data_IF_185211326551
#
_entry.id   IF_185211326551
#
_cell.length_a   1.000
_cell.length_b   1.000
_cell.length_c   1.000
_cell.angle_alpha   90.00
_cell.angle_beta   90.00
_cell.angle_gamma   90.00
#
_symmetry.space_group_name_H-M   'P 1'
#
loop_
_entity.id
_entity.type
_entity.pdbx_description
1 polymer ?
#
# COMPACT_ATOMS: atom_id res chain seq x y z
N UNK A 1 31.56 -8.16 -66.54
CA UNK A 1 31.74 -6.93 -65.95
C UNK A 1 30.57 -7.71 -64.60
N UNK A 2 31.33 -7.79 -63.47
CA UNK A 2 30.45 -8.35 -62.23
C UNK A 2 30.59 -7.49 -61.43
N UNK A 3 29.23 -6.98 -61.03
CA UNK A 3 28.65 -5.97 -59.90
C UNK A 3 28.91 -6.64 -58.72
N UNK A 4 29.48 -5.96 -57.66
CA UNK A 4 29.82 -6.11 -56.54
C UNK A 4 28.49 -6.06 -55.56
N UNK A 5 27.70 -7.00 -55.36
CA UNK A 5 26.59 -6.21 -53.86
C UNK A 5 27.35 -6.57 -52.33
N UNK A 6 27.61 -4.88 -52.23
CA UNK A 6 27.55 -4.88 -50.63
C UNK A 6 26.87 -4.62 -50.25
N UNK A 7 26.96 -5.38 -49.16
CA UNK A 7 25.40 -5.71 -48.07
C UNK A 7 26.06 -5.21 -46.98
N UNK A 8 24.67 -4.16 -46.37
CA UNK A 8 25.81 -3.22 -45.10
C UNK A 8 24.87 -3.79 -44.40
N UNK A 9 25.37 -4.37 -43.04
CA UNK A 9 24.43 -5.39 -41.63
C UNK A 9 24.28 -3.78 -41.10
N UNK A 10 23.33 -3.59 -41.08
CA UNK A 10 22.68 -2.63 -39.44
C UNK A 10 22.58 -2.83 -38.52
N UNK A 11 23.98 -2.75 -37.47
CA UNK A 11 23.78 -2.82 -36.05
C UNK A 11 22.53 -2.45 -35.41
N UNK A 12 22.11 -2.81 -35.13
CA UNK A 12 20.92 -2.54 -34.11
C UNK A 12 21.29 -2.22 -32.73
N UNK A 13 21.63 -1.38 -32.45
CA UNK A 13 21.88 -1.55 -30.72
C UNK A 13 21.15 -1.11 -29.67
N UNK A 14 20.82 -2.05 -29.22
CA UNK A 14 19.59 -1.73 -28.52
C UNK A 14 19.75 -0.91 -27.36
N UNK A 15 20.01 -0.10 -27.05
CA UNK A 15 20.07 1.04 -26.27
C UNK A 15 19.36 0.20 -24.33
N UNK A 16 19.99 -0.32 -23.63
CA UNK A 16 19.15 -0.69 -22.74
C UNK A 16 19.09 1.00 -21.81
N UNK A 17 17.93 1.05 -21.61
CA UNK A 17 17.63 2.42 -20.70
C UNK A 17 18.47 1.64 -19.38
N UNK A 18 19.05 2.45 -18.57
CA UNK A 18 19.15 2.65 -17.30
C UNK A 18 18.17 2.74 -16.24
N UNK A 19 17.52 2.27 -15.82
CA UNK A 19 16.50 2.52 -14.95
C UNK A 19 17.18 3.08 -14.40
N UNK A 20 16.66 4.58 -13.74
CA UNK A 20 17.47 5.37 -12.89
C UNK A 20 17.24 4.87 -11.50
N UNK A 21 18.26 4.68 -10.60
CA UNK A 21 18.10 4.17 -9.23
C UNK A 21 16.98 4.74 -8.55
N UNK A 22 15.78 4.01 -8.38
CA UNK A 22 14.85 5.17 -7.79
C UNK A 22 15.25 4.61 -6.49
N UNK A 23 16.07 4.81 -5.37
CA UNK A 23 15.91 5.20 -4.43
C UNK A 23 15.77 3.66 -3.01
N UNK A 24 14.96 2.92 -3.55
CA UNK A 24 14.11 2.20 -2.65
C UNK A 24 13.93 0.41 -3.45
N UNK A 25 13.80 -0.21 -2.52
CA UNK A 25 14.04 -1.75 -2.94
C UNK A 25 13.05 -2.48 -2.93
N UNK A 26 12.24 -2.11 -2.14
CA UNK A 26 10.49 -2.87 -2.37
C UNK A 26 9.77 -1.93 -2.06
N UNK A 27 8.03 -2.44 -1.89
CA UNK A 27 6.80 -1.65 -1.51
C UNK A 27 6.16 -2.13 0.15
N UNK A 28 5.44 -1.43 0.28
CA UNK A 28 4.92 -2.06 1.59
C UNK A 28 2.96 -1.69 0.91
N UNK A 29 2.52 -2.82 1.05
CA UNK A 29 1.10 -2.54 0.79
C UNK A 29 0.49 -2.26 2.08
N UNK A 30 0.23 -0.91 2.78
CA UNK A 30 -1.02 -0.64 3.98
C UNK A 30 -1.92 -0.73 4.39
N UNK A 31 -2.13 -1.45 4.63
CA UNK A 31 -4.43 -1.71 4.63
C UNK A 31 -4.25 -1.34 6.23
N UNK A 32 -5.20 -0.55 6.75
CA UNK A 32 -5.50 0.11 7.99
C UNK A 32 -7.03 -0.39 8.21
N UNK A 33 -7.28 -0.49 9.56
CA UNK A 33 -8.90 -1.03 9.72
C UNK A 33 -9.28 0.48 10.25
N UNK A 34 -10.45 0.56 9.22
CA UNK A 34 -10.56 2.47 9.26
C UNK A 34 -11.33 2.69 10.57
N UNK A 35 -12.18 1.55 11.39
CA UNK A 35 -13.47 2.06 12.73
C UNK A 35 -12.17 1.99 13.70
N UNK A 36 -10.95 1.21 13.88
CA UNK A 36 -10.04 1.66 14.87
C UNK A 36 -9.20 3.15 14.60
N UNK A 37 -8.82 3.45 13.36
CA UNK A 37 -8.30 4.85 13.73
C UNK A 37 -9.67 5.83 13.56
N UNK A 38 -10.45 5.60 13.33
CA UNK A 38 -11.94 6.70 13.95
C UNK A 38 -12.00 6.91 15.51
N UNK A 39 -12.15 5.28 16.12
CA UNK A 39 -12.06 5.02 17.68
C UNK A 39 -10.93 6.21 18.63
N UNK A 40 -9.85 5.98 18.04
CA UNK A 40 -8.48 6.30 18.50
C UNK A 40 -8.44 8.03 18.91
N UNK A 41 -9.28 8.49 17.93
CA UNK A 41 -9.59 10.13 18.88
C UNK A 41 -10.48 10.75 18.38
N UNK A 42 -10.76 11.13 19.31
CA UNK A 42 -12.65 11.75 19.32
C UNK A 42 -12.75 12.97 18.29
N UNK A 43 -11.86 13.75 18.37
CA UNK A 43 -11.64 14.73 17.02
C UNK A 43 -11.90 14.26 15.57
N UNK A 44 -11.48 12.82 15.40
CA UNK A 44 -11.82 12.08 14.12
C UNK A 44 -13.11 11.51 13.75
N UNK A 45 -13.88 11.90 14.54
CA UNK A 45 -15.58 11.58 14.42
C UNK A 45 -16.09 12.53 13.29
N UNK A 46 -15.22 13.79 12.84
CA UNK A 46 -16.01 14.53 12.09
C UNK A 46 -15.16 14.14 10.52
N UNK A 47 -14.10 13.22 10.78
CA UNK A 47 -13.22 12.93 9.54
C UNK A 47 -14.64 12.43 8.45
N UNK A 48 -15.05 12.69 7.46
CA UNK A 48 -15.65 12.22 6.17
C UNK A 48 -15.03 10.17 6.67
N UNK A 49 -14.47 10.02 6.51
CA UNK A 49 -13.84 8.65 6.71
C UNK A 49 -14.52 7.67 7.80
N UNK A 50 -15.07 8.40 8.95
CA UNK A 50 -15.84 8.20 10.20
C UNK A 50 -16.85 8.20 10.16
N UNK A 51 -17.47 9.16 9.08
CA UNK A 51 -19.09 9.36 9.19
C UNK A 51 -20.15 7.76 9.17
N UNK A 52 -21.32 7.77 9.48
CA UNK A 52 -21.45 6.45 9.40
C UNK A 52 -22.13 5.80 8.22
N UNK A 53 -22.27 6.57 6.89
CA UNK A 53 -22.36 6.59 5.64
C UNK A 53 -21.25 5.91 4.92
N UNK A 54 -19.78 6.35 5.19
CA UNK A 54 -18.45 5.56 4.91
C UNK A 54 -18.53 4.01 4.94
N UNK A 55 -19.24 3.29 5.79
CA UNK A 55 -18.64 2.37 5.70
C UNK A 55 -17.55 0.88 5.57
N UNK A 56 -16.55 1.84 5.77
CA UNK A 56 -14.79 1.88 5.53
C UNK A 56 -14.74 0.56 6.76
N UNK A 57 -13.76 -0.64 6.55
CA UNK A 57 -13.39 -1.70 7.09
C UNK A 57 -12.18 -1.83 6.78
N UNK A 58 -11.60 -2.29 5.88
CA UNK A 58 -10.18 -2.07 5.44
C UNK A 58 -9.93 -1.56 4.08
N UNK A 59 -9.09 -0.35 4.06
CA UNK A 59 -8.80 0.77 3.72
C UNK A 59 -7.50 0.77 3.29
N UNK A 60 -6.97 1.04 1.72
CA UNK A 60 -4.99 1.22 1.61
C UNK A 60 -5.21 2.45 2.43
N UNK A 61 -4.10 2.56 3.53
CA UNK A 61 -3.61 3.49 4.27
C UNK A 61 -2.69 4.24 3.34
N UNK A 62 -1.66 3.08 2.47
CA UNK A 62 -0.93 3.64 1.07
C UNK A 62 -0.18 2.25 0.70
N UNK A 63 0.92 2.61 -0.51
CA UNK A 63 1.96 2.00 -1.07
C UNK A 63 2.96 2.81 -0.56
N UNK A 64 4.02 1.76 0.33
CA UNK A 64 5.36 3.11 0.36
C UNK A 64 6.37 2.49 0.13
N UNK A 65 7.37 2.94 -0.58
CA UNK A 65 8.37 2.91 -1.13
C UNK A 65 9.16 2.19 0.16
N UNK A 66 10.40 1.01 0.27
CA UNK A 66 11.26 0.86 1.27
C UNK A 66 12.12 0.28 0.85
N UNK A 67 13.68 0.94 1.75
CA UNK A 67 15.10 0.10 1.37
C UNK A 67 14.85 -1.19 2.38
N UNK A 68 15.96 -1.74 2.34
CA UNK A 68 16.72 -2.42 3.09
C UNK A 68 16.34 -2.06 4.82
N UNK A 69 17.04 -1.01 5.37
CA UNK A 69 17.19 -0.95 6.19
C UNK A 69 16.22 0.87 6.76
N UNK A 70 16.06 1.61 5.42
CA UNK A 70 15.48 2.87 5.94
C UNK A 70 14.16 2.67 5.01
N UNK A 71 13.49 3.83 4.71
CA UNK A 71 12.46 4.25 3.78
C UNK A 71 12.11 5.76 3.53
N UNK A 72 12.43 5.72 2.67
CA UNK A 72 12.48 7.35 1.84
C UNK A 72 10.88 8.16 2.55
N UNK A 73 11.23 9.22 2.59
CA UNK A 73 9.90 10.08 2.43
C UNK A 73 9.84 11.56 2.19
N UNK A 74 8.67 12.23 1.64
CA UNK A 74 8.90 13.46 1.23
C UNK A 74 9.73 13.71 0.56
N UNK A 75 10.38 13.16 -0.37
CA UNK A 75 11.56 13.15 -1.45
C UNK A 75 11.43 14.47 -2.07
N UNK A 76 12.20 15.18 -2.86
CA UNK A 76 12.09 16.21 -3.95
C UNK A 76 12.22 15.68 -5.07
N UNK A 77 10.92 16.24 -5.82
CA UNK A 77 10.59 15.87 -7.32
C UNK A 77 10.59 16.82 -8.39
N UNK A 78 10.22 16.62 -9.54
CA UNK A 78 10.36 17.98 -9.99
C UNK A 78 8.47 17.77 -11.01
N UNK A 79 8.20 16.26 -10.46
CA UNK A 79 7.01 16.03 -10.64
C UNK A 79 5.61 17.06 -9.92
N UNK A 80 4.71 17.52 -10.85
CA UNK A 80 3.65 18.30 -10.65
C UNK A 80 2.85 17.25 -9.41
N UNK A 81 2.18 17.66 -8.31
CA UNK A 81 1.72 17.58 -7.46
C UNK A 81 -0.06 17.15 -8.09
N UNK A 82 -0.76 15.90 -7.61
CA UNK A 82 -1.66 15.37 -7.96
C UNK A 82 -3.33 16.53 -7.85
N UNK A 83 -4.00 16.76 -8.99
CA UNK A 83 -4.91 17.05 -8.46
C UNK A 83 -5.92 17.12 -7.76
N UNK A 84 -7.17 17.75 -7.31
CA UNK A 84 -8.06 17.30 -6.59
C UNK A 84 -8.83 16.51 -7.10
N UNK A 85 -9.80 16.34 -8.34
CA UNK A 85 -10.02 15.11 -9.48
C UNK A 85 -8.55 13.78 -8.95
N UNK A 86 -8.42 13.79 -9.11
CA UNK A 86 -6.79 12.56 -8.85
C UNK A 86 -7.51 11.90 -7.67
N UNK A 87 -7.07 13.44 -6.54
CA UNK A 87 -6.67 12.57 -4.97
C UNK A 87 -8.71 12.28 -4.45
N UNK A 88 -9.47 12.73 -5.10
CA UNK A 88 -11.14 12.64 -4.69
C UNK A 88 -11.32 11.03 -5.26
N UNK A 89 -10.90 11.03 -6.62
CA UNK A 89 -10.82 9.47 -7.27
C UNK A 89 -10.01 8.48 -6.97
N UNK A 90 -9.71 8.60 -5.55
CA UNK A 90 -9.01 7.66 -4.79
C UNK A 90 -9.46 7.48 -3.57
N UNK A 91 -10.49 7.92 -3.43
CA UNK A 91 -11.05 8.13 -1.62
C UNK A 91 -12.13 6.84 -1.59
N UNK A 92 -12.18 6.16 -2.31
CA UNK A 92 -12.88 4.78 -2.69
C UNK A 92 -12.33 3.77 -2.01
N UNK A 93 -10.86 3.69 -2.45
CA UNK A 93 -10.10 2.76 -1.29
C UNK A 93 -9.23 3.57 -0.27
N UNK A 94 -9.13 4.58 -0.05
CA UNK A 94 -8.31 4.95 0.74
C UNK A 94 -8.89 5.80 1.75
N UNK A 95 -10.42 6.25 1.94
CA UNK A 95 -11.27 6.46 2.57
C UNK A 95 -11.05 7.81 3.01
N UNK A 96 -10.29 8.80 2.24
CA UNK A 96 -10.42 10.58 1.82
C UNK A 96 -9.49 11.02 0.63
N UNK A 97 -9.77 12.08 0.37
CA UNK A 97 -8.58 12.77 -0.91
C UNK A 97 -7.81 13.49 -0.04
N UNK A 98 -8.00 13.78 1.32
CA UNK A 98 -7.06 14.37 2.36
C UNK A 98 -5.89 13.21 2.45
N UNK A 99 -5.77 11.64 2.50
CA UNK A 99 -5.32 10.74 2.96
C UNK A 99 -4.64 10.72 1.92
N UNK A 100 -5.40 10.67 0.34
CA UNK A 100 -4.69 10.67 -0.58
C UNK A 100 -3.44 11.22 -1.05
N UNK A 101 -3.87 12.69 -0.58
CA UNK A 101 -2.76 13.92 -0.64
C UNK A 101 -1.68 13.82 0.15
N UNK A 102 -1.76 13.02 1.27
CA UNK A 102 -0.59 12.98 2.20
C UNK A 102 -0.44 11.79 1.96
N UNK A 103 -0.41 10.50 1.24
CA UNK A 103 0.34 9.60 0.75
C UNK A 103 0.81 9.98 -0.24
N UNK A 104 0.55 10.65 -0.89
CA UNK A 104 1.74 11.45 -2.63
C UNK A 104 2.39 11.83 -1.97
N UNK A 105 2.47 12.93 -1.30
CA UNK A 105 3.13 13.75 -0.36
C UNK A 105 4.48 13.33 -0.09
N UNK A 106 4.21 12.27 0.79
CA UNK A 106 5.29 11.33 1.74
C UNK A 106 5.84 10.16 0.91
N UNK A 107 5.15 9.63 0.29
CA UNK A 107 5.82 8.13 -0.33
C UNK A 107 5.70 8.27 -1.95
N UNK A 108 4.53 8.36 -2.70
CA UNK A 108 4.65 8.84 -4.23
C UNK A 108 5.93 9.68 -4.42
N UNK A 109 6.01 10.35 -3.89
CA UNK A 109 7.28 11.33 -4.40
C UNK A 109 8.19 10.78 -4.38
N UNK A 110 8.77 9.82 -3.77
CA UNK A 110 9.83 8.94 -3.72
C UNK A 110 10.68 7.66 -4.66
N UNK A 111 8.87 7.35 -5.45
CA UNK A 111 9.00 6.47 -6.29
C UNK A 111 9.16 6.84 -8.00
N UNK A 112 9.50 8.32 -8.24
CA UNK A 112 9.97 8.63 -9.04
C UNK A 112 8.98 8.67 -10.36
N UNK A 113 7.76 8.06 -10.29
CA UNK A 113 6.64 7.93 -10.81
C UNK A 113 5.88 9.15 -10.35
N UNK A 114 5.02 9.60 -11.43
CA UNK A 114 3.99 10.40 -11.62
C UNK A 114 2.69 10.73 -10.45
N UNK A 115 2.28 11.31 -9.83
CA UNK A 115 1.14 11.42 -9.50
C UNK A 115 -0.34 10.80 -9.67
N UNK A 116 -0.47 10.29 -11.21
CA UNK A 116 -1.38 9.63 -11.77
C UNK A 116 -0.72 8.01 -12.03
N UNK A 117 0.16 7.49 -12.19
CA UNK A 117 1.20 6.43 -12.30
C UNK A 117 1.22 5.98 -10.77
N UNK A 118 1.33 6.76 -9.30
CA UNK A 118 1.79 6.58 -8.43
C UNK A 118 0.25 6.17 -7.66
N UNK A 119 -0.64 6.62 -8.26
CA UNK A 119 -2.02 6.27 -7.87
C UNK A 119 -2.55 4.73 -8.74
N UNK A 120 -2.36 5.40 -9.95
CA UNK A 120 -2.54 3.75 -10.34
C UNK A 120 -2.36 2.37 -10.16
N UNK A 121 -1.14 2.51 -9.57
CA UNK A 121 -0.04 1.72 -8.97
C UNK A 121 -0.77 1.10 -7.57
N UNK A 122 -0.82 2.36 -6.69
CA UNK A 122 -1.21 2.21 -5.25
C UNK A 122 -2.99 0.99 -5.56
N UNK A 123 -3.53 1.76 -6.52
CA UNK A 123 -5.21 1.16 -7.37
C UNK A 123 -4.85 -0.82 -7.08
N UNK A 124 -3.88 -0.97 -7.76
CA UNK A 124 -3.27 -2.17 -8.59
C UNK A 124 -2.92 -2.99 -7.22
N UNK A 125 -1.82 -2.29 -6.40
CA UNK A 125 -1.40 -2.89 -5.24
C UNK A 125 -2.61 -3.38 -4.02
N UNK A 126 -3.95 -2.40 -4.27
CA UNK A 126 -5.04 -3.03 -3.42
C UNK A 126 -6.02 -3.92 -4.01
N UNK A 127 -6.02 -3.70 -5.00
CA UNK A 127 -7.05 -4.70 -5.93
C UNK A 127 -5.86 -6.11 -5.74
N UNK A 128 -4.90 -6.38 -5.82
CA UNK A 128 -3.89 -7.40 -5.57
C UNK A 128 -4.06 -8.29 -4.08
N UNK A 129 -4.63 -7.52 -3.14
CA UNK A 129 -4.92 -8.41 -1.97
C UNK A 129 -6.43 -8.40 -1.95
N UNK A 130 -6.56 -9.92 -1.49
CA UNK A 130 -8.21 -10.17 -1.06
C UNK A 130 -8.56 -9.77 0.32
N UNK A 131 -9.18 -8.92 1.03
CA UNK A 131 -9.72 -8.53 2.02
C UNK A 131 -11.07 -9.88 2.80
N UNK A 132 -10.34 -10.76 3.29
CA UNK A 132 -11.03 -11.80 3.78
C UNK A 132 -12.83 -11.61 4.25
N UNK A 133 -13.15 -12.52 3.82
CA UNK A 133 -14.68 -11.81 3.73
C UNK A 133 -15.58 -11.45 5.37
N UNK A 134 -14.85 -12.63 6.45
CA UNK A 134 -15.25 -12.62 7.52
C UNK A 134 -15.21 -10.89 8.22
N UNK A 135 -14.51 -10.16 7.81
CA UNK A 135 -14.17 -8.40 8.05
C UNK A 135 -15.52 -7.67 7.18
N UNK A 136 -16.45 -8.02 6.40
CA UNK A 136 -17.47 -7.26 6.29
C UNK A 136 -18.28 -7.60 7.22
N UNK A 137 -18.34 -8.45 8.20
CA UNK A 137 -19.37 -8.51 8.90
C UNK A 137 -19.24 -8.39 10.31
N UNK A 138 -18.48 -7.39 10.79
CA UNK A 138 -18.23 -6.79 11.85
C UNK A 138 -18.54 -6.19 12.09
N UNK A 139 -20.18 -6.26 12.67
CA UNK A 139 -21.38 -5.15 13.19
C UNK A 139 -20.90 -4.82 14.59
N UNK A 140 -20.61 -5.55 15.88
CA UNK A 140 -20.22 -5.48 16.66
C UNK A 140 -18.48 -5.54 17.53
N UNK A 141 -18.23 -4.65 18.12
CA UNK A 141 -16.71 -4.93 18.74
C UNK A 141 -16.15 -6.31 18.90
N UNK A 142 -14.89 -6.25 18.53
CA UNK A 142 -14.40 -7.86 19.16
C UNK A 142 -12.68 -7.40 19.96
N UNK A 143 -13.44 -8.19 20.56
CA UNK A 143 -11.24 -8.39 21.34
C UNK A 143 -11.23 -9.61 20.87
N UNK A 144 -9.61 -10.07 20.00
CA UNK A 144 -9.13 -11.03 19.11
C UNK A 144 -7.56 -10.90 19.58
N UNK A 145 -6.70 -12.13 19.48
CA UNK A 145 -5.67 -12.02 19.00
C UNK A 145 -5.32 -11.58 17.31
N UNK A 146 -4.43 -10.74 17.66
CA UNK A 146 -3.75 -9.60 15.99
C UNK A 146 -3.02 -11.20 15.26
N UNK A 147 -3.13 -12.14 15.31
CA UNK A 147 -2.29 -13.07 14.55
C UNK A 147 -3.48 -13.99 13.99
N UNK A 148 -5.02 -14.04 14.66
CA UNK A 148 -6.19 -13.68 14.40
C UNK A 148 -6.33 -13.12 12.67
N UNK A 149 -5.90 -11.88 12.84
CA UNK A 149 -6.65 -11.37 11.45
C UNK A 149 -5.05 -11.66 10.61
N UNK A 150 -4.13 -12.09 10.99
CA UNK A 150 -2.69 -12.53 10.08
C UNK A 150 -3.66 -13.68 9.11
N UNK A 151 -3.77 -14.76 10.12
CA UNK A 151 -4.44 -15.84 9.73
C UNK A 151 -5.31 -15.83 8.77
N UNK A 152 -6.29 -14.99 8.73
CA UNK A 152 -7.50 -14.93 7.93
C UNK A 152 -6.76 -14.71 6.44
N UNK A 153 -5.73 -13.34 6.73
CA UNK A 153 -5.59 -12.71 5.29
C UNK A 153 -4.84 -13.87 4.35
N UNK A 154 -3.79 -14.77 5.39
CA UNK A 154 -3.10 -15.59 5.02
C UNK A 154 -3.89 -16.71 4.26
N UNK A 155 -5.37 -16.61 4.67
CA UNK A 155 -6.18 -17.88 4.35
C UNK A 155 -6.87 -17.41 2.92
N UNK A 156 -6.87 -16.13 2.90
CA UNK A 156 -7.61 -15.46 1.72
C UNK A 156 -6.42 -15.45 0.74
N UNK A 157 -5.32 -15.00 1.14
CA UNK A 157 -4.15 -14.85 -0.76
C UNK A 157 -3.64 -16.18 -0.53
N UNK A 158 -3.58 -16.87 -0.81
CA UNK A 158 -2.27 -18.31 -1.17
C UNK A 158 -1.50 -18.43 -1.23
N UNK A 159 -0.78 -17.20 -1.90
CA UNK A 159 0.49 -16.42 -2.10
C UNK A 159 0.79 -16.28 -1.39
N UNK A 160 0.46 -15.54 -0.24
CA UNK A 160 1.44 -14.89 1.00
C UNK A 160 1.57 -16.43 2.22
N UNK A 161 3.03 -15.77 2.56
CA UNK A 161 3.16 -16.70 3.72
C UNK A 161 3.57 -15.34 4.77
N UNK A 162 3.53 -16.42 6.23
CA UNK A 162 3.97 -15.57 7.44
C UNK A 162 4.86 -14.55 7.04
N UNK A 163 5.90 -14.89 6.85
CA UNK A 163 7.35 -13.77 6.60
C UNK A 163 7.05 -12.58 5.40
N UNK A 164 5.80 -12.50 4.85
CA UNK A 164 5.34 -11.28 3.32
C UNK A 164 4.47 -10.79 4.41
N UNK A 165 4.30 -11.25 5.60
CA UNK A 165 2.66 -10.12 6.52
C UNK A 165 2.99 -9.40 7.85
N UNK A 166 2.33 -8.68 7.83
CA UNK A 166 2.73 -8.21 9.02
C UNK A 166 1.71 -7.33 9.64
N UNK A 167 1.17 -7.73 11.22
CA UNK A 167 -0.02 -7.03 11.97
C UNK A 167 0.74 -5.46 12.51
N UNK A 168 0.41 -4.56 12.81
CA UNK A 168 0.58 -3.97 13.76
C UNK A 168 -0.27 -2.82 14.52
N UNK A 169 -0.56 -2.72 15.33
CA UNK A 169 -1.18 -2.25 16.91
C UNK A 169 -0.68 -0.68 17.38
N UNK A 170 -1.54 0.27 17.38
CA UNK A 170 -1.81 1.41 17.94
C UNK A 170 -2.83 1.17 19.02
N UNK A 171 -2.22 1.17 20.75
CA UNK A 171 -2.69 1.27 22.06
C UNK A 171 -3.17 0.07 21.97
N UNK A 172 -4.76 -0.17 22.52
CA UNK A 172 -5.36 -1.29 22.63
C UNK A 172 -5.87 -1.83 20.79
N UNK A 173 -5.78 -1.20 20.06
CA UNK A 173 -6.61 -1.46 18.73
C UNK A 173 -5.78 -2.01 17.72
N UNK A 174 -6.41 -3.00 16.79
CA UNK A 174 -5.50 -3.14 15.45
C UNK A 174 -5.64 -2.42 15.09
N UNK A 175 -3.92 -2.06 13.85
CA UNK A 175 -4.07 -0.72 13.15
C UNK A 175 -4.11 -0.84 11.82
N UNK A 176 -3.11 -1.95 11.44
CA UNK A 176 -2.80 -2.12 9.89
C UNK A 176 -2.18 -3.68 9.70
N UNK A 177 -2.56 -3.91 8.49
CA UNK A 177 -1.78 -5.15 8.29
C UNK A 177 -0.71 -4.39 6.96
N UNK A 178 0.34 -5.05 6.74
CA UNK A 178 1.42 -4.88 5.56
C UNK A 178 1.37 -5.82 5.14
N UNK A 179 1.88 -5.48 4.05
CA UNK A 179 2.25 -6.95 2.78
C UNK A 179 3.36 -6.75 2.56
N UNK A 180 4.42 -7.17 2.34
CA UNK A 180 5.90 -6.62 1.36
C UNK A 180 5.22 -7.06 -0.12
N UNK A 181 6.19 -6.53 -1.03
CA UNK A 181 5.71 -6.89 -2.62
C UNK A 181 7.10 -5.98 -3.26
N UNK A 182 7.59 -6.67 -4.17
CA UNK A 182 8.53 -6.12 -5.12
C UNK A 182 7.84 -4.72 -5.90
N UNK A 183 9.11 -4.28 -6.38
CA UNK A 183 8.42 -3.22 -7.47
C UNK A 183 7.25 -3.23 -8.25
N UNK A 184 7.24 -4.33 -9.13
CA UNK A 184 6.05 -5.49 -9.78
C UNK A 184 4.81 -5.49 -8.91
N UNK A 185 4.90 -5.81 -7.48
CA UNK A 185 3.49 -6.33 -6.95
C UNK A 185 3.31 -7.59 -6.38
N UNK A 186 4.59 -8.18 -6.87
CA UNK A 186 4.76 -9.39 -6.48
C UNK A 186 5.15 -10.43 -4.86
N UNK A 187 4.80 -10.59 -3.59
CA UNK A 187 4.72 -11.15 -2.52
C UNK A 187 6.36 -11.41 -2.61
N UNK A 188 7.14 -10.68 -1.61
CA UNK A 188 8.43 -10.88 -1.33
C UNK A 188 8.52 -10.93 0.44
N UNK A 189 9.38 -11.82 1.01
CA UNK A 189 9.84 -11.73 2.61
C UNK A 189 9.84 -10.14 3.09
N UNK A 190 9.60 -9.90 4.07
CA UNK A 190 9.29 -8.51 4.61
C UNK A 190 11.08 -8.77 5.05
N UNK A 191 12.06 -7.24 5.14
CA UNK A 191 12.97 -6.66 5.89
C UNK A 191 12.83 -7.12 7.30
N UNK A 192 14.12 -7.22 7.85
CA UNK A 192 14.55 -7.22 9.64
C UNK A 192 13.82 -6.36 10.03
N UNK A 193 13.80 -4.64 9.31
CA UNK A 193 13.17 -3.81 10.01
C UNK A 193 11.70 -3.74 10.24
N UNK A 194 11.28 -4.34 9.17
CA UNK A 194 9.46 -4.59 9.03
C UNK A 194 8.76 -5.56 9.82
N UNK A 195 9.52 -6.92 10.88
CA UNK A 195 9.69 -7.59 10.95
C UNK A 195 8.41 -7.60 12.23
N UNK A 196 8.21 -6.33 12.48
CA UNK A 196 7.54 -6.38 14.33
C UNK A 196 6.30 -6.46 14.34
N UNK A 197 5.69 -7.68 14.42
CA UNK A 197 4.11 -8.08 14.95
C UNK A 197 3.76 -7.88 16.37
N UNK A 198 2.10 -7.29 15.55
CA UNK A 198 1.42 -7.40 16.89
C UNK A 198 1.14 -8.68 17.77
N UNK A 199 1.39 -9.25 18.79
CA UNK A 199 1.49 -10.40 19.25
C UNK A 199 0.39 -10.44 20.23
N UNK A 200 -0.96 -9.66 20.17
CA UNK A 200 -1.42 -9.34 21.74
C UNK A 200 -2.90 -8.91 21.46
N UNK A 201 -3.58 -9.19 22.29
CA UNK A 201 -5.26 -8.94 22.17
C UNK A 201 -5.58 -7.90 21.98
N UNK A 202 -6.23 -8.03 21.00
CA UNK A 202 -6.14 -6.21 20.43
C UNK A 202 -8.15 -5.76 20.15
N UNK A 203 -8.14 -4.35 20.03
CA UNK A 203 -9.74 -4.06 19.78
C UNK A 203 -9.81 -4.08 18.81
N UNK A 204 -11.13 -4.89 17.31
CA UNK A 204 -11.53 -4.64 16.42
C UNK A 204 -12.47 -3.64 16.19
N UNK A 205 -12.89 -2.40 16.61
CA UNK A 205 -13.76 -1.93 16.66
C UNK A 205 -14.89 -2.25 15.50
N UNK A 206 -16.31 -2.18 15.73
CA UNK A 206 -17.40 -2.43 14.27
C UNK A 206 -17.20 -1.73 12.96
N UNK A 207 -17.72 -2.02 12.11
CA UNK A 207 -17.88 -1.02 10.75
C UNK A 207 -18.98 -0.09 11.73
N UNK A 208 -19.12 1.31 11.08
CA UNK A 208 -20.10 2.07 11.21
C UNK A 208 -21.56 1.74 11.60
#
# INVERSE_FOLDING_TARGET
MQMLRWCIAGLIVLAKSAAADEGFDYYIIALSWSPSWCAMEERRAQDAQCSKEADYGWILHGLWPQGKTDWPAYCKIAEKPPSRAMTKGMSDIVGSSGLAWHQWKKHGTCTALSAEDYYALSRRAFNAITIPSVFSKVIKDFKLNAEIVEEAFLKANPDLRDNMVRVTCKGAFLQEIRVCVSKELTPIVCSKANRRDCTRSVLLPSIP
#
